data_IF_611929045774
#
_entry.id   IF_611929045774
#
_cell.length_a   1.000
_cell.length_b   1.000
_cell.length_c   1.000
_cell.angle_alpha   90.00
_cell.angle_beta   90.00
_cell.angle_gamma   90.00
#
_symmetry.space_group_name_H-M   'P 1'
#
loop_
_entity.id
_entity.type
_entity.pdbx_description
1 polymer ?
#
# COMPACT_ATOMS: atom_id res chain seq x y z
N UNK A 1 18.83 -15.66 -11.34
CA UNK A 1 18.79 -14.74 -11.05
C UNK A 1 17.75 -15.13 -9.46
N UNK A 2 18.08 -14.88 -8.23
CA UNK A 2 17.92 -15.01 -7.19
C UNK A 2 15.85 -14.59 -7.31
N UNK A 3 15.46 -15.74 -6.63
CA UNK A 3 13.79 -15.64 -6.66
C UNK A 3 13.40 -14.66 -5.65
N UNK A 4 13.30 -14.10 -5.56
CA UNK A 4 12.89 -12.59 -4.90
C UNK A 4 12.00 -13.00 -3.76
N UNK A 5 11.96 -13.69 -2.74
CA UNK A 5 11.13 -14.03 -1.83
C UNK A 5 9.84 -13.45 -1.77
N UNK A 6 9.01 -13.42 -1.85
CA UNK A 6 7.58 -12.77 -2.18
C UNK A 6 7.81 -11.58 -0.76
N UNK A 7 7.81 -12.13 0.26
CA UNK A 7 8.12 -11.34 1.11
C UNK A 7 8.81 -10.42 1.28
N UNK A 8 10.11 -10.35 1.13
CA UNK A 8 11.22 -9.80 0.92
C UNK A 8 10.71 -8.67 -0.28
N UNK A 9 9.54 -8.85 -1.12
CA UNK A 9 9.27 -7.73 -2.14
C UNK A 9 8.48 -6.98 -1.43
N UNK A 10 7.25 -7.87 -0.91
CA UNK A 10 6.48 -7.10 -0.16
C UNK A 10 6.96 -5.99 1.03
N UNK A 11 7.71 -6.37 1.79
CA UNK A 11 8.18 -5.61 3.01
C UNK A 11 8.60 -4.25 2.46
N UNK A 12 9.45 -4.66 1.39
CA UNK A 12 10.16 -3.22 0.42
C UNK A 12 8.93 -2.28 -0.32
N UNK A 13 8.10 -2.96 -0.74
CA UNK A 13 6.59 -1.79 -1.29
C UNK A 13 6.30 -1.63 0.13
N UNK A 14 5.81 -1.75 1.13
CA UNK A 14 5.73 -1.92 2.34
C UNK A 14 5.76 -0.35 2.91
N UNK A 15 7.46 -0.13 2.62
CA UNK A 15 7.98 0.78 2.83
C UNK A 15 7.74 1.75 2.68
N UNK A 16 7.64 1.91 1.16
CA UNK A 16 7.12 2.59 0.27
C UNK A 16 5.94 2.87 -0.08
N UNK A 17 4.93 2.45 0.80
CA UNK A 17 3.74 2.24 0.67
C UNK A 17 2.90 3.38 0.09
N UNK A 18 3.13 4.98 0.80
CA UNK A 18 2.55 5.93 -0.26
C UNK A 18 2.71 6.25 -1.68
N UNK A 19 4.27 6.43 -1.86
CA UNK A 19 4.99 6.28 -2.82
C UNK A 19 4.33 6.00 -4.11
N UNK A 20 3.99 4.37 -3.67
CA UNK A 20 3.26 3.16 -4.44
C UNK A 20 2.18 3.18 -4.98
N UNK A 21 1.21 3.70 -3.60
CA UNK A 21 -0.25 4.47 -3.83
C UNK A 21 -0.33 5.46 -4.73
N UNK A 22 0.46 6.84 -4.53
CA UNK A 22 0.66 7.46 -5.53
C UNK A 22 1.03 7.73 -6.95
N UNK A 23 1.39 6.23 -7.56
CA UNK A 23 1.89 5.69 -8.45
C UNK A 23 0.93 5.24 -9.30
N UNK A 24 0.38 4.22 -8.55
CA UNK A 24 -0.85 3.36 -8.98
C UNK A 24 -2.06 3.44 -8.70
N UNK A 25 -2.44 4.34 -7.30
CA UNK A 25 -3.76 4.22 -6.96
C UNK A 25 -3.73 5.53 -6.95
N UNK A 26 -3.68 6.45 -7.92
CA UNK A 26 -3.13 7.59 -7.99
C UNK A 26 -4.80 9.16 -7.78
N UNK A 27 -5.75 7.97 -7.99
CA UNK A 27 -7.80 8.47 -8.00
C UNK A 27 -7.69 8.48 -6.47
N UNK A 28 -6.78 7.79 -5.34
CA UNK A 28 -6.73 7.77 -3.91
C UNK A 28 -6.24 8.78 -3.39
N UNK A 29 -6.38 8.85 -2.11
CA UNK A 29 -5.76 10.03 -1.09
C UNK A 29 -5.26 9.27 0.37
N UNK A 30 -4.67 10.21 0.70
CA UNK A 30 -4.17 10.02 2.17
C UNK A 30 -4.76 10.73 3.06
N UNK A 31 -5.56 9.25 3.98
CA UNK A 31 -6.17 10.03 5.15
C UNK A 31 -5.58 9.43 6.76
N UNK A 32 -4.84 10.43 6.79
CA UNK A 32 -3.65 10.16 8.13
C UNK A 32 -2.68 9.00 8.27
N UNK A 33 -3.04 7.58 8.98
CA UNK A 33 -2.03 6.54 8.26
C UNK A 33 -2.91 5.60 7.22
N UNK A 34 -3.82 6.04 6.40
CA UNK A 34 -4.12 5.37 5.03
C UNK A 34 -4.17 6.09 4.15
N UNK A 35 -4.18 4.98 2.94
CA UNK A 35 -4.94 5.76 1.77
C UNK A 35 -6.30 5.07 1.81
N UNK A 36 -6.99 5.69 1.24
CA UNK A 36 -8.44 5.59 1.06
C UNK A 36 -8.22 5.63 -0.98
N UNK A 37 -9.20 4.52 -1.31
CA UNK A 37 -9.49 4.54 -2.50
C UNK A 37 -10.85 3.97 -2.70
N UNK A 38 -11.56 4.14 -3.72
CA UNK A 38 -12.78 3.26 -4.39
C UNK A 38 -12.15 1.55 -4.59
N UNK A 39 -12.14 1.39 -5.38
CA UNK A 39 -11.30 -0.76 -5.51
C UNK A 39 -9.82 -0.48 -6.21
N UNK A 40 -9.52 -1.52 -6.30
CA UNK A 40 -8.47 -2.34 -7.11
C UNK A 40 -8.43 -1.65 -8.53
N UNK A 41 -9.15 -0.83 -9.21
CA UNK A 41 -9.38 -0.34 -10.62
C UNK A 41 -8.81 1.18 -10.51
N UNK A 42 -8.72 1.72 -9.23
CA UNK A 42 -7.64 2.86 -9.17
C UNK A 42 -9.52 4.02 -9.25
N UNK A 43 -10.90 3.67 -9.16
CA UNK A 43 -11.65 4.28 -8.65
C UNK A 43 -11.85 5.00 -8.06
N UNK A 44 -11.90 6.10 -7.78
CA UNK A 44 -12.23 7.41 -6.96
C UNK A 44 -13.21 6.78 -5.76
N UNK A 45 -12.92 6.89 -4.57
CA UNK A 45 -13.40 6.48 -3.23
C UNK A 45 -12.99 6.26 -1.90
N UNK A 46 -13.70 5.06 -1.23
CA UNK A 46 -13.26 4.83 0.11
C UNK A 46 -13.54 3.35 0.87
N UNK A 47 -14.02 3.01 -0.22
CA UNK A 47 -14.41 1.24 0.21
C UNK A 47 -12.69 0.18 -0.06
N UNK A 48 -11.83 1.04 -0.33
CA UNK A 48 -10.41 0.00 -0.06
C UNK A 48 -9.50 0.96 0.76
N UNK A 49 -8.92 0.39 1.41
CA UNK A 49 -7.36 1.45 2.14
C UNK A 49 -6.37 0.52 2.21
N UNK A 50 -4.90 1.12 1.99
CA UNK A 50 -4.09 0.68 2.33
C UNK A 50 -3.38 1.47 3.51
N UNK A 51 -2.89 0.53 4.31
CA UNK A 51 -2.22 0.85 5.31
C UNK A 51 -0.68 1.93 4.78
N UNK A 52 -0.03 3.18 5.31
CA UNK A 52 0.93 3.64 4.89
C UNK A 52 1.99 3.65 6.45
N UNK A 53 1.41 3.17 7.58
CA UNK A 53 1.99 3.17 8.62
C UNK A 53 2.29 1.83 8.97
N UNK A 54 3.02 0.73 9.57
CA UNK A 54 2.78 -0.41 10.56
C UNK A 54 3.84 -0.61 10.99
N UNK A 55 4.16 -2.06 11.33
CA UNK A 55 5.49 -2.55 11.42
C UNK A 55 5.75 -3.53 9.89
N UNK A 56 7.02 -3.48 9.53
CA UNK A 56 7.56 -4.31 8.49
C UNK A 56 6.95 -5.75 7.95
N UNK A 57 6.24 -6.35 9.03
CA UNK A 57 5.75 -8.03 8.78
C UNK A 57 4.30 -8.29 9.91
N UNK A 58 3.88 -8.61 9.40
CA UNK A 58 2.56 -9.17 10.65
C UNK A 58 1.50 -8.27 10.31
N UNK A 59 0.93 -8.55 11.91
CA UNK A 59 -0.98 -8.04 11.98
C UNK A 59 -0.69 -6.41 11.96
N UNK A 60 -0.94 -5.61 10.82
CA UNK A 60 -1.50 -3.89 10.70
C UNK A 60 0.28 -3.52 10.02
N UNK A 61 0.85 -4.59 9.36
CA UNK A 61 2.22 -3.84 8.63
C UNK A 61 1.33 -3.17 7.66
N UNK A 62 3.00 -2.18 7.14
CA UNK A 62 1.88 -1.10 6.05
C UNK A 62 2.76 -2.22 4.79
N UNK A 63 1.48 -1.40 3.55
CA UNK A 63 1.42 -2.26 2.40
C UNK A 63 0.06 -2.62 2.38
#
# INVERSE_FOLDING_TARGET
MPRHDASELAIRLGREAEAVCRHYLSSGHRAGRYWLVGDVQNTPGRSMFVRLTGPESGKGAAG
#
